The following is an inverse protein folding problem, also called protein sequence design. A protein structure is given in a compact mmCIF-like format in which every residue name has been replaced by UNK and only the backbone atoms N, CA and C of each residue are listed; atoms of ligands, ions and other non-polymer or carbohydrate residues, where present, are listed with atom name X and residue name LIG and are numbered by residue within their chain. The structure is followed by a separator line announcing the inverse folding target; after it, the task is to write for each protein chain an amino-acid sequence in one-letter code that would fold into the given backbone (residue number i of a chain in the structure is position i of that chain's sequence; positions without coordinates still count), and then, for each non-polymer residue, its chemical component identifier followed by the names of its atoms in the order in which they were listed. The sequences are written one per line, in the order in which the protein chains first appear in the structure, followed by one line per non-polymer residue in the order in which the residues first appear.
data_IF_363420336298
#
_entry.id   IF_363420336298
#
_cell.length_a   1.000
_cell.length_b   1.000
_cell.length_c   1.000
_cell.angle_alpha   90.00
_cell.angle_beta   90.00
_cell.angle_gamma   90.00
#
_symmetry.space_group_name_H-M   'P 1'
#
loop_
_entity.id
_entity.type
_entity.pdbx_description
1 polymer ?
#
# COMPACT_ATOMS: atom_id res chain seq x y z
N UNK A 1 14.00 -15.15 16.20
CA UNK A 1 13.19 -14.12 16.29
C UNK A 1 13.66 -12.92 14.95
N UNK A 2 12.40 -13.29 13.84
CA UNK A 2 12.50 -12.81 12.85
C UNK A 2 11.91 -11.32 12.72
N UNK A 3 12.81 -10.67 12.11
CA UNK A 3 13.06 -9.33 11.60
C UNK A 3 11.37 -8.41 11.54
N UNK A 4 10.86 -8.05 12.31
CA UNK A 4 9.51 -7.33 11.88
C UNK A 4 9.33 -6.97 10.79
N UNK A 5 9.20 -7.01 9.83
CA UNK A 5 9.36 -6.01 8.46
C UNK A 5 8.46 -5.03 8.85
N UNK A 6 9.04 -3.67 8.88
CA UNK A 6 7.96 -2.72 9.28
C UNK A 6 6.77 -2.86 8.33
N UNK A 7 5.83 -2.27 8.77
CA UNK A 7 4.25 -2.45 8.10
C UNK A 7 4.75 -1.76 6.57
N UNK A 8 5.16 -0.17 6.62
CA UNK A 8 5.51 0.23 5.59
C UNK A 8 6.71 -0.39 4.26
N UNK A 9 7.47 -1.41 5.02
CA UNK A 9 8.42 -2.20 3.82
C UNK A 9 7.62 -2.82 3.13
N UNK A 10 6.64 -4.04 4.03
CA UNK A 10 5.52 -4.76 3.43
C UNK A 10 4.94 -4.23 2.43
N UNK A 11 4.27 -3.08 2.84
CA UNK A 11 3.41 -2.35 1.68
C UNK A 11 3.86 -1.87 0.57
N UNK A 12 5.06 -0.96 0.71
CA UNK A 12 6.15 -0.77 -0.19
C UNK A 12 6.66 -2.35 -1.56
N UNK A 13 6.94 -2.97 -0.81
CA UNK A 13 7.11 -4.61 -1.35
C UNK A 13 5.78 -4.54 -2.09
N UNK A 14 4.52 -4.95 -1.43
CA UNK A 14 3.07 -5.12 -2.08
C UNK A 14 3.09 -4.33 -3.54
N UNK A 15 3.42 -2.57 -3.39
CA UNK A 15 3.49 -2.05 -4.40
C UNK A 15 4.35 -2.56 -6.16
N UNK A 16 5.34 -2.57 -4.90
CA UNK A 16 6.42 -2.97 -6.17
C UNK A 16 6.17 -4.02 -6.91
N UNK A 17 5.28 -5.15 -6.36
CA UNK A 17 5.09 -6.40 -6.81
C UNK A 17 3.90 -6.69 -7.69
N UNK A 18 2.72 -5.89 -7.40
CA UNK A 18 1.51 -5.35 -8.04
C UNK A 18 1.61 -4.31 -9.00
N UNK A 19 2.55 -3.67 -8.92
CA UNK A 19 2.75 -2.80 -10.22
C UNK A 19 3.31 -3.44 -11.33
N UNK A 20 4.51 -4.49 -11.42
CA UNK A 20 4.58 -5.75 -12.11
C UNK A 20 3.66 -6.02 -12.89
N UNK A 21 2.46 -6.52 -12.15
CA UNK A 21 1.38 -7.80 -12.48
C UNK A 21 0.01 -6.53 -13.23
N UNK A 22 -0.03 -5.32 -12.86
CA UNK A 22 -0.65 -4.89 -13.38
C UNK A 22 -0.96 -3.97 -14.72
N UNK A 23 -2.04 -3.93 -15.75
CA UNK A 23 -2.01 -3.14 -16.38
C UNK A 23 -2.61 -2.21 -16.12
N UNK A 24 -2.22 -0.89 -16.63
CA UNK A 24 -2.92 0.60 -16.63
C UNK A 24 -3.63 0.76 -17.63
N UNK A 25 -4.69 1.32 -16.96
CA UNK A 25 -5.87 2.09 -18.09
C UNK A 25 -5.71 3.16 -18.50
N UNK A 26 -6.00 3.48 -19.35
CA UNK A 26 -5.78 5.35 -20.09
C UNK A 26 -6.12 5.97 -18.94
N UNK A 27 -5.36 7.35 -18.85
CA UNK A 27 -5.19 7.71 -17.62
C UNK A 27 -4.93 7.58 -16.24
N UNK A 28 -4.82 6.38 -15.97
CA UNK A 28 -3.98 5.74 -14.79
C UNK A 28 -2.84 5.56 -14.66
N UNK A 29 -2.25 5.57 -13.54
CA UNK A 29 -0.50 5.18 -13.76
C UNK A 29 -0.86 3.66 -12.52
N UNK A 30 -0.28 2.77 -13.30
CA UNK A 30 0.33 1.43 -12.44
C UNK A 30 0.38 1.44 -10.91
N UNK A 31 1.08 2.19 -10.24
CA UNK A 31 1.02 2.57 -9.23
C UNK A 31 0.17 3.33 -7.93
N UNK A 32 -0.95 3.90 -9.03
CA UNK A 32 -2.27 4.52 -7.91
C UNK A 32 -3.38 3.04 -7.86
N UNK A 33 -3.52 2.28 -8.62
CA UNK A 33 -3.80 0.97 -9.16
C UNK A 33 -3.41 0.10 -8.08
N UNK A 34 -1.42 -0.72 -8.16
CA UNK A 34 -1.36 -1.07 -6.97
C UNK A 34 -1.64 -0.63 -5.44
N UNK A 35 -1.26 0.95 -5.02
CA UNK A 35 -1.64 1.41 -4.15
C UNK A 35 -3.20 1.03 -3.65
N UNK A 36 -3.83 0.72 -4.23
CA UNK A 36 -5.52 0.84 -3.95
C UNK A 36 -5.52 -0.70 -3.52
N UNK A 37 -5.26 -1.68 -4.38
CA UNK A 37 -4.83 -2.76 -4.43
C UNK A 37 -4.26 -3.24 -3.02
N UNK A 38 -3.29 -3.00 -2.56
CA UNK A 38 -2.13 -3.06 -1.16
C UNK A 38 -2.87 -2.55 -0.02
N UNK A 39 -3.71 -1.48 -0.20
CA UNK A 39 -4.75 -0.64 1.03
C UNK A 39 -6.06 -1.63 0.86
N UNK A 40 -6.37 -2.36 0.01
CA UNK A 40 -7.68 -3.88 0.31
C UNK A 40 -7.28 -4.58 1.10
N UNK A 41 -5.99 -4.83 0.62
CA UNK A 41 -5.00 -6.49 1.23
C UNK A 41 -4.62 -6.71 2.52
N UNK A 42 -3.82 -5.25 3.08
CA UNK A 42 -3.06 -4.73 3.89
C UNK A 42 -3.50 -3.78 5.26
N UNK A 43 -4.39 -2.75 4.73
CA UNK A 43 -5.17 -1.87 5.83
C UNK A 43 -6.45 -2.06 5.82
N UNK A 44 -7.41 -2.48 5.59
CA UNK A 44 -8.92 -3.25 5.31
C UNK A 44 -9.37 -4.15 6.46
N UNK A 45 -8.51 -4.78 6.32
CA UNK A 45 -8.63 -6.04 7.09
C UNK A 45 -8.52 -5.26 8.95
N UNK A 46 -7.60 -4.30 8.96
CA UNK A 46 -7.02 -4.07 10.16
C UNK A 46 -8.11 -2.58 10.16
N UNK A 47 -9.39 -2.38 9.83
CA UNK A 47 -9.91 -0.81 9.92
C UNK A 47 -9.11 0.36 9.52
N UNK A 48 -8.49 0.20 8.67
CA UNK A 48 -7.30 1.21 8.26
C UNK A 48 -7.56 2.01 6.54
N UNK A 49 -7.49 2.73 6.43
CA UNK A 49 -6.74 3.34 5.05
C UNK A 49 -5.65 3.79 5.29
N UNK A 50 -5.55 4.63 3.72
CA UNK A 50 -3.87 4.90 3.78
C UNK A 50 -4.41 6.28 3.84
N UNK A 51 -3.34 7.50 4.26
CA UNK A 51 -2.74 8.66 4.52
C UNK A 51 -2.42 9.46 3.29
N UNK A 52 -1.30 8.58 3.94
CA UNK A 52 0.41 9.06 3.11
C UNK A 52 0.87 7.80 2.71
N UNK A 53 1.83 7.72 1.66
CA UNK A 53 2.58 6.27 1.63
C UNK A 53 4.20 7.41 1.35
N UNK A 54 5.18 6.80 1.32
CA UNK A 54 6.24 6.80 0.85
C UNK A 54 7.28 5.77 0.72
N UNK A 55 7.87 5.12 -0.21
CA UNK A 55 8.17 4.06 -1.06
C UNK A 55 10.03 3.92 -1.55
N UNK A 56 10.57 5.40 -0.44
CA UNK A 56 11.88 5.67 -1.36
C UNK A 56 12.86 4.85 -0.12
N UNK A 57 14.14 5.28 0.44
CA UNK A 57 15.11 4.89 1.06
C UNK A 57 14.67 4.71 2.31
N UNK A 58 14.03 5.25 2.91
CA UNK A 58 12.91 5.42 4.29
C UNK A 58 11.44 5.08 4.10
N UNK A 59 11.38 3.84 3.92
CA UNK A 59 10.10 3.79 3.49
C UNK A 59 8.84 4.04 4.63
N UNK A 60 7.74 5.04 4.26
CA UNK A 60 6.76 5.71 5.60
C UNK A 60 5.32 5.40 5.33
N UNK A 61 4.43 5.13 6.14
CA UNK A 61 3.21 4.39 6.11
C UNK A 61 2.20 5.33 6.92
N UNK A 62 1.76 6.06 6.44
CA UNK A 62 0.38 7.08 7.33
C UNK A 62 -0.48 6.52 7.05
N UNK A 63 -1.39 6.12 7.93
CA UNK A 63 -2.76 5.34 8.02
C UNK A 63 -3.91 6.18 8.80
N UNK A 64 -5.07 6.30 8.12
CA UNK A 64 -5.91 6.46 9.02
C UNK A 64 -6.89 5.63 9.52
N UNK A 65 -8.30 6.07 10.44
CA UNK A 65 -9.00 4.46 10.56
C UNK A 65 -9.92 5.15 9.27
N UNK A 66 -10.46 3.94 9.25
CA UNK A 66 -11.16 3.84 7.95
C UNK A 66 -13.05 4.23 8.25
N UNK A 67 -13.52 5.30 8.66
CA UNK A 67 -14.76 5.68 8.60
C UNK A 67 -15.63 5.01 7.93
N UNK A 68 -17.06 3.72 9.00
CA UNK A 68 -17.42 3.17 8.68
C UNK A 68 -18.43 4.68 8.47
N UNK A 69 -19.19 4.38 7.46
CA UNK A 69 -20.30 5.20 6.19
C UNK A 69 -21.81 4.48 7.00
#
# INVERSE_FOLDING_TARGET
MGKKRSAAKKFCGCIKKVRKTLKARKGSSKESGAIAVCTTRLLWPHGKTLRKVRCDKVPRLLTQKRRHH
#
